data_IF_571182590810
#
_entry.id   IF_571182590810
#
_cell.length_a   1.000
_cell.length_b   1.000
_cell.length_c   1.000
_cell.angle_alpha   90.00
_cell.angle_beta   90.00
_cell.angle_gamma   90.00
#
_symmetry.space_group_name_H-M   'P 1'
#
loop_
_entity.id
_entity.type
_entity.pdbx_description
1 polymer ?
#
# COMPACT_ATOMS: atom_id res chain seq x y z
N UNK A 1 33.59 -43.79 -24.52
CA UNK A 1 33.26 -43.85 -23.44
C UNK A 1 31.71 -44.97 -23.74
N UNK A 2 32.11 -46.38 -23.62
CA UNK A 2 30.87 -47.51 -23.50
C UNK A 2 29.81 -46.90 -22.65
N UNK A 3 28.85 -46.41 -22.87
CA UNK A 3 27.77 -46.29 -21.83
C UNK A 3 26.56 -46.84 -21.82
N UNK A 4 26.50 -47.76 -20.99
CA UNK A 4 25.29 -48.40 -20.09
C UNK A 4 23.88 -47.64 -20.36
N UNK A 5 23.35 -48.34 -21.38
CA UNK A 5 21.76 -48.14 -21.88
C UNK A 5 20.78 -48.16 -20.44
N UNK A 6 20.15 -46.92 -20.53
CA UNK A 6 19.56 -46.53 -18.89
C UNK A 6 18.39 -47.42 -19.17
N UNK A 7 17.67 -48.08 -18.17
CA UNK A 7 16.24 -49.53 -18.27
C UNK A 7 15.38 -48.59 -17.39
N UNK A 8 14.28 -48.07 -17.48
CA UNK A 8 13.05 -47.39 -16.86
C UNK A 8 12.53 -48.69 -17.01
N UNK A 9 11.73 -49.27 -15.66
CA UNK A 9 10.33 -50.04 -15.67
C UNK A 9 10.68 -51.26 -17.04
N UNK A 10 11.94 -51.67 -17.43
CA UNK A 10 11.98 -52.64 -18.34
C UNK A 10 12.23 -52.22 -19.45
N UNK A 11 11.68 -51.04 -19.79
CA UNK A 11 12.02 -50.56 -21.15
C UNK A 11 13.46 -49.44 -21.30
N UNK A 12 13.82 -50.07 -22.42
CA UNK A 12 15.47 -48.88 -22.68
C UNK A 12 15.04 -47.43 -23.02
N UNK A 13 15.43 -46.24 -22.39
CA UNK A 13 15.38 -45.53 -22.28
C UNK A 13 15.99 -45.21 -23.82
N UNK A 14 15.40 -45.00 -25.15
CA UNK A 14 15.74 -44.23 -26.21
C UNK A 14 16.64 -43.14 -26.14
N UNK A 15 17.72 -42.61 -26.79
CA UNK A 15 18.60 -41.37 -26.42
C UNK A 15 18.49 -40.94 -27.49
N UNK A 16 17.71 -39.42 -27.87
CA UNK A 16 17.54 -38.66 -28.67
C UNK A 16 18.76 -37.55 -28.78
N UNK A 17 18.80 -37.08 -29.85
CA UNK A 17 20.16 -36.04 -30.26
C UNK A 17 19.72 -34.66 -30.07
N UNK A 18 18.25 -34.38 -29.69
CA UNK A 18 17.46 -33.39 -29.04
C UNK A 18 16.54 -34.03 -28.83
N UNK A 19 15.70 -33.09 -27.68
CA UNK A 19 14.63 -33.38 -26.94
C UNK A 19 13.82 -32.08 -26.58
N UNK A 20 12.67 -32.06 -26.38
CA UNK A 20 11.73 -30.94 -26.09
C UNK A 20 11.33 -31.10 -24.35
N UNK A 21 11.97 -30.45 -23.44
CA UNK A 21 11.28 -30.06 -22.38
C UNK A 21 10.70 -29.26 -21.72
N UNK A 22 9.96 -28.48 -21.21
CA UNK A 22 9.02 -27.41 -20.56
C UNK A 22 9.68 -26.52 -21.67
N UNK A 23 9.44 -26.77 -23.00
CA UNK A 23 9.25 -25.64 -24.15
C UNK A 23 10.51 -25.20 -24.29
N UNK A 24 11.73 -25.73 -23.94
CA UNK A 24 13.06 -25.81 -24.17
C UNK A 24 13.62 -26.93 -25.00
N UNK A 25 14.90 -26.60 -26.19
CA UNK A 25 15.49 -28.15 -26.64
C UNK A 25 17.01 -28.13 -26.34
N UNK A 26 16.91 -29.53 -25.79
CA UNK A 26 17.65 -29.80 -25.08
C UNK A 26 18.66 -30.75 -26.22
N UNK A 27 19.87 -30.39 -26.44
CA UNK A 27 20.59 -31.47 -27.65
C UNK A 27 21.86 -32.19 -26.44
N UNK A 28 21.83 -33.47 -26.81
CA UNK A 28 22.85 -34.20 -26.32
C UNK A 28 24.03 -33.87 -25.89
N UNK A 29 24.61 -33.02 -26.41
CA UNK A 29 25.77 -31.78 -25.83
C UNK A 29 25.64 -30.73 -25.00
N UNK A 30 24.21 -30.67 -24.28
CA UNK A 30 23.96 -29.64 -23.23
C UNK A 30 23.95 -28.46 -23.95
N UNK A 31 23.94 -27.84 -25.79
CA UNK A 31 24.11 -27.22 -26.42
C UNK A 31 22.82 -26.14 -26.19
N UNK A 32 22.86 -25.17 -25.99
CA UNK A 32 21.92 -24.15 -25.93
C UNK A 32 21.53 -23.74 -27.63
N UNK A 33 22.58 -23.88 -28.78
CA UNK A 33 22.88 -23.37 -29.71
C UNK A 33 21.21 -22.88 -30.61
N UNK A 34 20.93 -24.33 -30.77
CA UNK A 34 19.27 -24.08 -31.73
C UNK A 34 18.20 -23.43 -31.45
N UNK A 35 18.25 -23.68 -30.01
CA UNK A 35 17.19 -22.80 -28.78
C UNK A 35 17.40 -20.82 -29.39
N UNK A 36 18.38 -21.32 -29.12
CA UNK A 36 19.11 -19.41 -29.14
C UNK A 36 19.01 -19.04 -30.55
N UNK A 37 19.43 -19.86 -31.29
CA UNK A 37 19.27 -19.77 -33.10
C UNK A 37 17.91 -19.14 -32.96
N UNK A 38 16.88 -20.36 -32.90
CA UNK A 38 15.74 -19.92 -33.39
C UNK A 38 15.22 -18.72 -32.47
N UNK A 39 15.67 -18.20 -31.36
CA UNK A 39 14.80 -17.03 -30.98
C UNK A 39 15.62 -16.09 -31.22
N UNK A 40 16.87 -15.75 -31.87
CA UNK A 40 17.57 -14.75 -32.88
C UNK A 40 16.96 -14.56 -33.27
N UNK A 41 16.62 -15.57 -34.36
CA UNK A 41 16.03 -15.32 -35.66
C UNK A 41 14.49 -14.76 -35.88
N UNK A 42 13.92 -15.14 -34.83
CA UNK A 42 12.54 -14.94 -35.07
C UNK A 42 12.55 -13.21 -33.91
N UNK A 43 13.61 -13.12 -32.91
CA UNK A 43 13.47 -11.68 -32.53
C UNK A 43 14.36 -10.59 -34.52
N UNK A 44 15.01 -11.34 -34.68
CA UNK A 44 15.76 -10.50 -35.48
C UNK A 44 14.76 -10.46 -36.97
N UNK A 45 13.44 -11.26 -37.56
CA UNK A 45 12.38 -11.39 -38.07
C UNK A 45 11.77 -9.79 -37.51
N UNK A 46 11.04 -9.69 -36.81
CA UNK A 46 10.08 -9.21 -35.55
C UNK A 46 10.95 -7.07 -35.60
N UNK A 47 12.32 -7.63 -35.46
CA UNK A 47 13.02 -5.91 -35.66
C UNK A 47 13.47 -5.89 -37.06
N UNK A 48 12.84 -6.30 -38.38
CA UNK A 48 13.29 -6.04 -39.36
C UNK A 48 12.60 -5.44 -40.17
N UNK A 49 11.30 -4.92 -40.01
CA UNK A 49 10.14 -3.78 -40.02
C UNK A 49 11.07 -2.50 -39.70
N UNK A 50 10.85 -2.31 -38.14
CA UNK A 50 11.65 -1.15 -37.28
C UNK A 50 12.83 -0.79 -37.85
N UNK A 51 13.92 -1.92 -38.15
CA UNK A 51 15.21 -1.47 -38.99
C UNK A 51 14.58 -0.65 -40.37
N UNK A 52 13.60 -0.93 -41.20
CA UNK A 52 13.65 -0.51 -42.57
C UNK A 52 12.78 1.10 -41.86
N UNK A 53 12.49 1.24 -41.15
CA UNK A 53 11.72 2.47 -41.17
C UNK A 53 12.49 2.90 -40.67
N UNK A 54 14.04 2.89 -40.21
CA UNK A 54 15.06 3.64 -40.06
C UNK A 54 15.35 4.40 -41.19
N UNK A 55 15.65 3.64 -41.89
CA UNK A 55 16.12 4.24 -43.91
C UNK A 55 15.19 5.29 -44.43
N UNK A 56 14.36 5.82 -43.61
CA UNK A 56 13.13 6.80 -44.16
C UNK A 56 13.68 8.24 -43.56
N UNK A 57 14.49 8.17 -42.95
CA UNK A 57 15.21 9.47 -42.26
C UNK A 57 14.31 10.79 -41.47
N UNK A 58 12.87 10.31 -41.00
CA UNK A 58 12.10 10.54 -40.08
C UNK A 58 12.34 11.57 -39.17
N UNK A 59 11.54 12.82 -38.71
CA UNK A 59 11.87 14.04 -38.38
C UNK A 59 12.21 13.65 -36.72
N UNK A 60 13.36 14.27 -35.93
CA UNK A 60 13.54 13.77 -34.31
C UNK A 60 12.66 14.22 -33.46
N UNK A 61 11.71 15.06 -33.73
CA UNK A 61 10.50 15.07 -33.06
C UNK A 61 9.30 14.29 -32.99
N UNK A 62 9.67 12.90 -33.20
CA UNK A 62 8.63 11.74 -33.02
C UNK A 62 9.02 10.36 -33.10
N UNK A 63 10.02 10.49 -31.99
CA UNK A 63 10.92 9.44 -31.23
C UNK A 63 9.97 9.14 -30.20
N UNK A 64 8.80 9.55 -29.47
CA UNK A 64 7.51 9.74 -28.61
C UNK A 64 7.00 8.53 -29.55
N UNK A 65 6.50 8.71 -30.81
CA UNK A 65 5.71 8.36 -31.25
C UNK A 65 5.48 6.90 -32.25
N UNK A 66 7.41 6.21 -31.66
CA UNK A 66 7.38 4.91 -31.99
C UNK A 66 7.08 3.97 -30.51
N UNK A 67 6.64 4.72 -29.46
CA UNK A 67 5.81 4.08 -27.91
C UNK A 67 4.52 3.40 -28.62
N UNK A 68 3.93 4.21 -29.53
CA UNK A 68 2.62 4.19 -30.01
C UNK A 68 2.46 3.03 -31.31
N UNK A 69 3.38 1.70 -31.54
CA UNK A 69 3.56 1.52 -32.56
C UNK A 69 2.73 -0.40 -31.68
N UNK A 70 3.60 -0.15 -30.06
CA UNK A 70 3.05 -1.20 -29.27
C UNK A 70 1.80 -1.24 -29.20
N UNK A 71 1.17 -0.40 -28.72
CA UNK A 71 -0.39 0.09 -28.97
C UNK A 71 -1.21 -1.05 -29.94
N UNK A 72 -0.72 -1.18 -31.14
CA UNK A 72 -0.94 -2.22 -31.70
C UNK A 72 -1.22 -3.71 -31.85
N UNK A 73 0.07 -3.89 -31.02
CA UNK A 73 0.39 -5.45 -30.76
C UNK A 73 -0.76 -6.07 -29.68
N UNK A 74 -1.83 -4.74 -28.84
CA UNK A 74 -2.58 -5.79 -27.94
C UNK A 74 -3.72 -6.30 -28.91
N UNK A 75 -3.33 -6.66 -29.93
CA UNK A 75 -4.52 -7.84 -30.32
C UNK A 75 -4.23 -9.19 -31.07
N UNK A 76 -3.01 -9.80 -30.43
CA UNK A 76 -2.17 -10.82 -30.86
C UNK A 76 -2.27 -11.28 -29.17
N UNK A 77 -2.89 -12.78 -29.44
CA UNK A 77 -2.79 -13.48 -28.42
C UNK A 77 -1.07 -14.36 -27.89
N UNK A 78 -0.43 -14.41 -27.07
CA UNK A 78 0.97 -14.77 -26.92
C UNK A 78 2.18 -14.13 -26.70
N UNK A 79 2.12 -12.86 -26.21
CA UNK A 79 3.02 -12.08 -25.28
C UNK A 79 3.67 -11.91 -24.38
N UNK A 80 3.69 -12.96 -23.43
CA UNK A 80 4.27 -12.79 -22.15
C UNK A 80 4.99 -14.04 -21.98
N UNK A 81 6.81 -14.38 -21.73
CA UNK A 81 7.24 -13.64 -21.17
C UNK A 81 8.70 -13.24 -21.91
N UNK A 82 8.63 -12.50 -22.71
CA UNK A 82 9.99 -12.62 -23.89
C UNK A 82 10.74 -10.55 -23.89
N UNK A 83 10.21 -10.22 -22.85
CA UNK A 83 10.58 -8.67 -22.83
C UNK A 83 11.79 -8.57 -21.59
N UNK A 84 11.73 -9.39 -21.01
CA UNK A 84 12.35 -9.45 -19.73
C UNK A 84 13.82 -9.98 -20.08
N UNK A 85 14.44 -10.03 -21.00
CA UNK A 85 15.79 -10.94 -21.24
C UNK A 85 16.53 -9.87 -22.39
N UNK A 86 15.99 -9.07 -22.89
CA UNK A 86 17.13 -8.06 -24.01
C UNK A 86 18.07 -6.91 -23.15
N UNK A 87 17.37 -6.67 -21.85
CA UNK A 87 18.91 -6.12 -21.16
C UNK A 87 19.92 -6.40 -20.29
N UNK A 88 20.16 -7.08 -21.09
CA UNK A 88 21.14 -8.34 -20.18
C UNK A 88 22.74 -8.94 -21.21
N UNK A 89 22.78 -8.22 -22.53
CA UNK A 89 23.59 -8.83 -23.61
C UNK A 89 23.86 -7.45 -24.52
N UNK A 90 24.83 -6.22 -23.77
CA UNK A 90 25.69 -5.63 -24.47
C UNK A 90 26.80 -6.60 -24.72
N UNK A 91 27.31 -6.97 -26.31
CA UNK A 91 28.67 -7.42 -26.98
C UNK A 91 29.50 -6.01 -26.64
N UNK A 92 30.46 -6.24 -25.99
CA UNK A 92 31.77 -5.28 -26.17
C UNK A 92 32.42 -5.38 -27.70
N UNK A 93 32.66 -4.17 -28.47
CA UNK A 93 33.46 -4.45 -29.62
C UNK A 93 33.81 -2.63 -29.72
N UNK A 94 34.89 -2.51 -29.14
CA UNK A 94 36.05 -1.11 -28.70
C UNK A 94 35.81 -0.13 -29.87
N UNK A 95 35.63 0.96 -28.72
CA UNK A 95 36.15 2.33 -29.47
C UNK A 95 37.00 3.26 -28.23
N UNK A 96 38.50 3.07 -27.58
CA UNK A 96 38.89 4.44 -26.86
C UNK A 96 38.62 4.78 -25.19
N UNK A 97 39.42 4.91 -25.01
CA UNK A 97 39.42 5.63 -23.48
C UNK A 97 38.48 6.52 -23.37
N UNK A 98 37.72 6.69 -21.78
CA UNK A 98 37.57 7.46 -20.98
C UNK A 98 36.64 7.11 -19.86
N UNK A 99 37.09 6.95 -18.45
CA UNK A 99 36.26 7.38 -17.22
C UNK A 99 35.41 6.12 -16.59
N UNK A 100 35.84 5.18 -15.65
CA UNK A 100 35.12 4.66 -15.23
C UNK A 100 33.88 5.30 -14.63
N UNK A 101 32.59 4.60 -15.58
CA UNK A 101 31.42 4.69 -14.12
C UNK A 101 30.40 3.35 -14.28
N UNK A 102 30.64 3.36 -12.79
CA UNK A 102 29.05 2.20 -12.15
C UNK A 102 27.97 2.23 -12.24
N UNK A 103 27.51 1.91 -14.00
CA UNK A 103 25.96 2.03 -13.44
C UNK A 103 25.02 0.97 -12.91
N UNK A 104 24.77 1.54 -11.56
CA UNK A 104 24.15 0.62 -11.04
C UNK A 104 22.55 0.35 -11.72
N UNK A 105 22.43 -0.80 -11.98
CA UNK A 105 20.80 -0.99 -12.72
C UNK A 105 20.34 -1.33 -11.33
N UNK A 106 19.77 0.00 -11.16
CA UNK A 106 18.46 -0.08 -9.57
C UNK A 106 17.46 -0.83 -10.00
N UNK A 107 17.35 -1.47 -9.68
CA UNK A 107 15.67 -2.56 -9.61
C UNK A 107 14.55 -1.74 -9.71
N UNK A 108 14.05 -0.85 -10.40
CA UNK A 108 12.78 -0.28 -9.97
C UNK A 108 11.99 -1.50 -9.08
N UNK A 109 11.47 -0.87 -7.78
CA UNK A 109 9.79 -1.32 -7.42
C UNK A 109 8.74 -1.57 -7.76
N UNK A 110 8.37 -3.03 -8.73
CA UNK A 110 7.26 -3.14 -9.45
C UNK A 110 5.85 -2.81 -8.90
N UNK A 111 4.93 -2.29 -8.89
CA UNK A 111 3.62 -1.83 -8.54
C UNK A 111 2.91 -2.81 -9.42
N UNK A 112 1.19 -3.17 -8.83
CA UNK A 112 0.59 -3.88 -9.27
C UNK A 112 -0.55 -2.59 -8.70
N UNK A 113 -1.61 -2.46 -10.02
CA UNK A 113 -2.92 -1.93 -9.90
C UNK A 113 -3.98 -3.03 -9.57
N UNK A 114 -4.88 -2.65 -8.01
CA UNK A 114 -5.67 -3.05 -7.64
C UNK A 114 -7.18 -2.23 -7.87
N UNK A 115 -7.24 -1.40 -7.74
CA UNK A 115 -8.39 -0.72 -7.96
C UNK A 115 -8.09 1.03 -9.79
N UNK A 116 -8.90 0.28 -10.81
CA UNK A 116 -8.50 0.71 -11.86
C UNK A 116 -10.57 1.02 -12.43
N UNK A 117 -9.93 2.20 -13.07
CA UNK A 117 -11.32 2.79 -14.26
C UNK A 117 -12.12 3.49 -13.48
N UNK A 118 -12.16 3.87 -12.23
CA UNK A 118 -13.54 4.37 -11.40
C UNK A 118 -12.40 5.48 -10.69
N UNK A 119 -12.98 6.31 -10.16
CA UNK A 119 -12.66 7.23 -8.79
C UNK A 119 -12.21 6.47 -7.55
N UNK A 120 -11.03 5.45 -7.39
CA UNK A 120 -10.89 4.76 -6.42
C UNK A 120 -9.90 5.53 -4.92
N UNK A 121 -10.45 5.82 -4.17
CA UNK A 121 -9.73 6.37 -2.40
C UNK A 121 -9.55 6.24 -1.66
N UNK A 122 -9.06 6.53 -0.78
CA UNK A 122 -8.57 6.00 0.76
C UNK A 122 -8.52 4.30 0.62
N UNK A 123 -7.17 4.58 0.41
CA UNK A 123 -6.90 2.58 0.54
C UNK A 123 -6.82 2.75 1.91
N UNK A 124 -7.08 1.13 2.41
CA UNK A 124 -7.01 0.18 3.06
C UNK A 124 -6.45 -1.10 3.01
N UNK A 125 -5.41 -1.88 4.00
CA UNK A 125 -4.41 -2.92 3.85
C UNK A 125 -4.67 -3.97 4.98
N UNK A 126 -5.46 -5.17 4.81
CA UNK A 126 -4.26 -6.12 5.96
C UNK A 126 -4.15 -7.22 5.11
N UNK A 127 -3.82 -8.09 5.94
CA UNK A 127 -2.71 -9.30 5.39
C UNK A 127 -3.83 -10.53 6.51
N UNK A 128 -4.14 -11.69 6.04
CA UNK A 128 -4.48 -12.14 7.09
C UNK A 128 -3.70 -13.67 6.02
N UNK A 129 -3.13 -14.58 7.03
CA UNK A 129 -3.10 -15.77 6.57
C UNK A 129 -2.86 -15.94 4.89
N UNK A 130 -2.04 -15.39 4.77
CA UNK A 130 -1.51 -15.61 3.05
C UNK A 130 -2.53 -14.73 2.22
N UNK A 131 -3.55 -13.73 2.82
CA UNK A 131 -4.34 -13.54 2.32
C UNK A 131 -4.65 -11.83 1.86
N UNK A 132 -4.19 -10.87 0.70
CA UNK A 132 -4.32 -9.34 1.45
C UNK A 132 -5.64 -9.42 1.26
N UNK A 133 -5.89 -8.22 1.93
CA UNK A 133 -7.59 -7.80 1.71
C UNK A 133 -7.48 -6.23 1.34
N UNK A 134 -7.68 -5.65 0.62
CA UNK A 134 -7.34 -4.47 0.20
C UNK A 134 -8.90 -3.55 0.23
N UNK A 135 -8.68 -2.93 0.83
CA UNK A 135 -10.15 -1.96 0.95
C UNK A 135 -9.97 -0.48 -0.13
N UNK A 136 -10.88 -0.03 -0.48
CA UNK A 136 -10.97 1.64 -1.01
C UNK A 136 -12.28 2.24 -0.75
N UNK A 137 -12.94 3.36 -1.50
CA UNK A 137 -13.95 4.11 -1.50
C UNK A 137 -13.94 3.91 -2.95
N UNK A 138 -15.33 3.58 -2.88
CA UNK A 138 -15.62 3.59 -4.60
C UNK A 138 -16.41 5.34 -4.63
N UNK A 139 -16.17 6.10 -5.83
CA UNK A 139 -16.78 7.38 -6.05
C UNK A 139 -17.05 7.73 -7.37
N UNK A 140 -18.34 8.36 -7.61
CA UNK A 140 -18.47 8.71 -8.81
C UNK A 140 -17.53 10.19 -9.35
N UNK A 141 -17.30 10.90 -8.69
CA UNK A 141 -15.86 11.95 -9.48
C UNK A 141 -14.92 12.00 -7.77
N UNK A 142 -13.88 12.68 -7.98
CA UNK A 142 -12.70 13.32 -6.81
C UNK A 142 -13.44 13.40 -5.47
N UNK A 143 -14.42 14.21 -5.61
CA UNK A 143 -15.38 14.56 -4.21
C UNK A 143 -15.45 13.81 -3.21
N UNK A 144 -14.79 14.34 -2.20
CA UNK A 144 -15.78 13.13 -0.70
C UNK A 144 -17.30 13.31 -1.11
N UNK A 145 -17.82 14.15 -1.40
CA UNK A 145 -19.78 13.90 -1.09
C UNK A 145 -19.74 12.73 -1.80
N UNK A 146 -19.09 12.55 -3.24
CA UNK A 146 -19.86 11.25 -4.40
C UNK A 146 -19.34 10.12 -3.90
N UNK A 147 -18.70 9.87 -2.71
CA UNK A 147 -18.49 8.62 -1.96
C UNK A 147 -19.69 7.48 -2.10
N UNK A 148 -19.81 6.46 -2.74
CA UNK A 148 -20.83 5.87 -2.87
C UNK A 148 -21.06 4.65 -2.33
N UNK A 149 -19.77 3.54 -1.90
CA UNK A 149 -19.78 2.12 -1.16
C UNK A 149 -18.19 1.83 -0.88
N UNK A 150 -18.45 0.58 -0.22
CA UNK A 150 -17.02 0.62 0.19
C UNK A 150 -16.36 -0.76 -0.75
N UNK A 151 -15.06 -1.10 -1.44
CA UNK A 151 -15.24 -2.28 -2.27
C UNK A 151 -14.00 -2.94 -1.49
N UNK A 152 -14.08 -4.64 -1.87
CA UNK A 152 -12.47 -5.02 -0.96
C UNK A 152 -12.37 -5.96 -2.46
N UNK A 153 -10.72 -6.05 -2.84
CA UNK A 153 -10.46 -6.98 -3.38
C UNK A 153 -9.32 -7.85 -2.39
N UNK A 154 -9.22 -9.37 -2.97
CA UNK A 154 -8.83 -10.21 -2.10
C UNK A 154 -7.34 -10.81 -3.11
N UNK A 155 -6.39 -10.82 -2.30
CA UNK A 155 -4.65 -11.01 -3.44
C UNK A 155 -4.37 -11.96 -2.40
N UNK A 156 -3.64 -12.90 -3.22
CA UNK A 156 -3.13 -14.04 -2.68
C UNK A 156 -2.01 -14.47 -3.48
N UNK A 157 -0.98 -14.64 -3.24
CA UNK A 157 0.81 -15.17 -3.55
C UNK A 157 0.79 -16.20 -4.48
N UNK A 158 0.60 -16.56 -5.70
CA UNK A 158 0.69 -16.94 -6.69
C UNK A 158 1.87 -16.61 -7.48
N UNK A 159 2.68 -18.00 -8.44
CA UNK A 159 3.76 -17.60 -9.08
C UNK A 159 4.72 -16.87 -9.37
N UNK A 160 5.09 -15.92 -8.02
CA UNK A 160 5.89 -14.97 -7.68
C UNK A 160 5.63 -13.97 -7.79
N UNK A 161 3.88 -13.58 -7.65
CA UNK A 161 3.24 -12.42 -7.37
C UNK A 161 2.34 -12.18 -7.39
N UNK A 162 1.60 -11.32 -6.07
CA UNK A 162 0.43 -11.60 -5.64
C UNK A 162 -0.88 -11.14 -7.02
N UNK A 163 -1.95 -12.43 -7.02
CA UNK A 163 -2.75 -12.11 -7.88
C UNK A 163 -3.89 -11.84 -7.38
N UNK A 164 -4.52 -10.71 -7.80
CA UNK A 164 -5.94 -9.73 -7.18
C UNK A 164 -7.31 -10.79 -8.14
N UNK A 165 -8.24 -11.21 -7.25
CA UNK A 165 -9.66 -12.09 -6.90
C UNK A 165 -10.31 -11.57 -8.53
N UNK A 166 -10.09 -10.12 -8.06
CA UNK A 166 -11.44 -8.79 -8.55
C UNK A 166 -12.13 -8.19 -7.29
N UNK A 167 -12.43 -6.98 -7.91
CA UNK A 167 -13.02 -6.58 -6.52
C UNK A 167 -14.84 -6.72 -6.11
N UNK A 168 -15.23 -6.37 -4.64
CA UNK A 168 -16.45 -7.02 -4.55
C UNK A 168 -16.82 -5.23 -4.01
N UNK A 169 -18.43 -5.21 -4.24
CA UNK A 169 -19.34 -4.11 -3.90
C UNK A 169 -19.23 -4.68 -2.31
N UNK A 170 -18.99 -3.96 -0.93
CA UNK A 170 -19.45 -4.68 0.22
C UNK A 170 -20.51 -3.57 0.75
N UNK A 171 -21.69 -4.71 0.31
CA UNK A 171 -23.31 -3.70 0.52
C UNK A 171 -23.79 -3.98 1.63
N UNK A 172 -23.02 -4.48 2.37
CA UNK A 172 -23.14 -4.67 4.00
C UNK A 172 -22.93 -3.37 4.59
N UNK A 173 -22.21 -2.64 3.78
CA UNK A 173 -21.66 -1.38 4.49
C UNK A 173 -22.88 0.04 4.06
N UNK A 174 -23.76 -0.45 3.52
CA UNK A 174 -25.03 0.86 3.15
C UNK A 174 -25.77 0.85 4.17
N UNK A 175 -26.10 2.30 4.11
CA UNK A 175 -27.14 2.59 5.10
C UNK A 175 -28.05 3.94 4.27
N UNK A 176 -29.42 3.72 4.39
CA UNK A 176 -29.80 4.45 4.03
C UNK A 176 -29.48 6.08 3.73
N UNK A 177 -29.92 6.46 2.67
CA UNK A 177 -29.28 8.14 2.45
C UNK A 177 -27.75 8.27 3.40
N UNK A 178 -27.17 7.72 3.13
CA UNK A 178 -25.70 8.12 4.17
C UNK A 178 -24.84 7.34 3.15
N UNK A 179 -23.26 7.77 2.99
CA UNK A 179 -21.95 7.54 2.23
C UNK A 179 -21.35 6.82 3.35
N UNK A 180 -20.70 5.67 2.96
CA UNK A 180 -19.82 4.64 3.85
C UNK A 180 -18.45 5.39 2.86
N UNK A 181 -17.93 5.77 3.90
CA UNK A 181 -16.24 6.17 3.85
C UNK A 181 -15.44 5.51 5.18
N UNK A 182 -13.68 6.27 4.62
CA UNK A 182 -13.08 5.84 5.11
C UNK A 182 -12.59 4.79 6.09
N UNK A 183 -12.58 3.29 5.16
CA UNK A 183 -11.93 2.25 5.81
C UNK A 183 -10.96 2.36 6.65
N UNK A 184 -11.18 1.35 7.41
CA UNK A 184 -10.19 1.11 8.58
C UNK A 184 -10.57 -0.51 9.03
N UNK A 185 -9.77 -1.43 8.55
CA UNK A 185 -9.77 -2.74 8.98
C UNK A 185 -8.81 -2.95 10.37
N UNK A 186 -9.53 -3.88 10.91
CA UNK A 186 -8.40 -4.42 12.54
C UNK A 186 -9.10 -5.55 12.77
N UNK A 187 -7.76 -6.42 12.82
CA UNK A 187 -8.12 -7.77 12.62
C UNK A 187 -7.43 -8.53 14.18
N UNK A 188 -8.50 -9.22 14.55
CA UNK A 188 -8.18 -9.59 16.19
C UNK A 188 -7.72 -11.38 15.59
N UNK A 189 -6.58 -11.34 15.85
CA UNK A 189 -5.86 -12.60 15.71
C UNK A 189 -6.28 -13.61 16.81
N UNK A 190 -6.63 -13.50 17.94
CA UNK A 190 -7.77 -14.32 19.08
C UNK A 190 -8.49 -14.86 18.76
N UNK A 191 -9.51 -14.31 18.13
CA UNK A 191 -11.05 -14.45 17.70
C UNK A 191 -11.06 -15.03 16.08
N UNK A 192 -10.03 -14.38 15.48
CA UNK A 192 -10.09 -14.51 14.04
C UNK A 192 -11.69 -14.16 13.34
N UNK A 193 -11.16 -12.74 14.21
CA UNK A 193 -12.65 -11.76 13.82
C UNK A 193 -11.75 -10.52 12.47
N UNK A 194 -12.24 -10.35 11.44
CA UNK A 194 -11.56 -9.17 10.65
C UNK A 194 -12.75 -8.19 11.23
N UNK A 195 -12.97 -7.00 11.67
CA UNK A 195 -13.58 -5.63 12.08
C UNK A 195 -13.22 -5.01 10.92
N UNK A 196 -14.25 -4.15 9.71
CA UNK A 196 -13.92 -3.19 9.00
C UNK A 196 -14.94 -2.07 9.42
N UNK A 197 -13.92 -1.30 10.29
CA UNK A 197 -14.77 -0.09 10.87
C UNK A 197 -14.59 0.96 9.27
N UNK A 198 -16.05 2.43 9.46
CA UNK A 198 -16.06 3.08 8.52
C UNK A 198 -17.16 4.42 9.21
N UNK A 199 -16.98 5.64 8.49
CA UNK A 199 -17.86 6.27 8.87
C UNK A 199 -19.31 6.34 7.79
N UNK A 200 -20.39 6.02 8.21
CA UNK A 200 -21.67 6.47 7.94
C UNK A 200 -21.74 8.09 7.80
N UNK A 201 -22.26 8.94 6.49
CA UNK A 201 -22.34 9.95 6.11
C UNK A 201 -23.75 10.85 5.85
N UNK A 202 -24.48 11.03 6.10
CA UNK A 202 -25.34 11.89 5.27
C UNK A 202 -24.84 12.14 3.90
N UNK A 203 -26.08 11.62 3.15
CA UNK A 203 -25.14 12.12 1.18
C UNK A 203 -25.49 13.85 1.33
N UNK A 204 -26.29 13.95 1.81
CA UNK A 204 -27.08 15.77 1.44
C UNK A 204 -25.74 17.33 2.54
N UNK A 205 -24.70 16.46 3.21
CA UNK A 205 -24.07 16.83 4.18
C UNK A 205 -22.70 16.93 4.02
N UNK A 206 -22.37 18.06 3.75
CA UNK A 206 -20.52 17.99 4.01
C UNK A 206 -19.88 18.23 5.17
N UNK A 207 -18.63 17.53 5.15
CA UNK A 207 -18.09 17.81 6.12
C UNK A 207 -17.52 19.34 7.00
N UNK A 208 -17.77 20.42 5.96
CA UNK A 208 -17.68 21.52 6.03
C UNK A 208 -18.54 21.48 6.44
N UNK A 209 -20.08 21.95 6.06
CA UNK A 209 -21.55 21.83 6.53
C UNK A 209 -21.46 21.48 8.11
N UNK A 210 -21.10 20.56 8.29
CA UNK A 210 -20.89 19.72 10.02
C UNK A 210 -20.26 21.06 10.52
N UNK A 211 -18.94 20.68 9.92
CA UNK A 211 -18.09 22.31 10.82
C UNK A 211 -18.49 23.28 11.00
N UNK A 212 -18.91 24.32 10.02
CA UNK A 212 -19.64 25.51 10.29
C UNK A 212 -20.87 25.53 11.06
N UNK A 213 -21.74 24.71 10.98
CA UNK A 213 -23.35 24.53 11.81
C UNK A 213 -23.02 24.09 13.25
N UNK A 214 -21.65 23.87 13.24
CA UNK A 214 -21.31 22.95 14.44
C UNK A 214 -22.48 21.50 14.93
N UNK A 215 -23.02 21.00 13.75
CA UNK A 215 -24.30 19.91 14.05
C UNK A 215 -23.62 18.38 13.25
N UNK A 216 -23.07 17.30 14.17
CA UNK A 216 -22.67 16.10 13.62
C UNK A 216 -23.59 15.35 12.79
N UNK A 217 -23.38 14.71 12.11
CA UNK A 217 -24.07 13.85 10.62
C UNK A 217 -23.34 12.70 10.38
N UNK A 218 -22.14 12.73 11.13
CA UNK A 218 -21.31 11.32 11.12
C UNK A 218 -21.78 10.19 11.72
N UNK A 219 -21.84 8.89 11.27
CA UNK A 219 -21.80 7.61 12.48
C UNK A 219 -20.54 6.70 12.06
N UNK A 220 -20.09 6.18 13.54
CA UNK A 220 -19.35 5.34 13.69
C UNK A 220 -20.19 3.40 13.15
N UNK A 221 -19.48 3.35 12.40
CA UNK A 221 -20.21 1.67 11.65
C UNK A 221 -18.95 0.91 11.43
N UNK A 222 -19.57 -0.31 11.84
CA UNK A 222 -18.55 -1.61 11.57
C UNK A 222 -19.54 -2.47 10.91
N UNK A 223 -18.91 -3.12 9.79
CA UNK A 223 -19.07 -4.76 9.57
C UNK A 223 -18.16 -6.01 9.57
N UNK A 224 -18.28 -7.14 10.53
CA UNK A 224 -17.23 -8.51 10.63
C UNK A 224 -17.43 -9.05 9.46
N UNK A 225 -16.30 -9.62 9.48
CA UNK A 225 -15.97 -11.11 8.88
C UNK A 225 -15.44 -12.37 9.59
N UNK A 226 -15.69 -13.69 9.44
CA UNK A 226 -14.73 -14.32 10.11
C UNK A 226 -14.59 -15.58 9.23
N UNK A 227 -14.35 -15.28 7.78
CA UNK A 227 -13.83 -15.95 6.34
C UNK A 227 -13.14 -15.37 6.03
N UNK A 228 -12.14 -14.20 6.39
CA UNK A 228 -11.62 -13.75 5.54
C UNK A 228 -11.63 -12.76 4.46
N UNK A 229 -13.22 -12.29 4.53
CA UNK A 229 -13.57 -11.38 3.67
C UNK A 229 -14.27 -11.54 2.78
N UNK A 230 -14.69 -13.09 2.87
CA UNK A 230 -15.81 -13.83 1.85
C UNK A 230 -17.39 -13.00 2.14
N UNK A 231 -17.44 -13.12 3.49
CA UNK A 231 -19.28 -13.32 4.08
C UNK A 231 -18.67 -11.68 4.74
N UNK A 232 -19.85 -11.08 5.45
CA UNK A 232 -19.44 -9.75 6.33
C UNK A 232 -21.60 -10.12 6.89
N UNK A 233 -21.46 -9.65 8.22
CA UNK A 233 -22.35 -9.49 8.95
C UNK A 233 -22.86 -8.35 8.60
N UNK A 234 -24.32 -8.15 9.04
CA UNK A 234 -24.86 -6.54 9.22
C UNK A 234 -24.26 -5.34 9.97
N UNK A 235 -24.56 -4.46 9.42
CA UNK A 235 -24.02 -3.45 9.68
C UNK A 235 -24.37 -2.91 11.39
N UNK A 236 -23.71 -2.64 12.00
CA UNK A 236 -23.82 -2.16 13.46
C UNK A 236 -23.59 -0.75 13.43
N UNK A 237 -24.26 0.32 14.13
CA UNK A 237 -23.95 1.59 14.63
C UNK A 237 -23.59 1.73 15.83
N UNK A 238 -22.70 2.08 16.16
CA UNK A 238 -22.10 2.15 17.83
C UNK A 238 -22.08 3.49 18.16
N UNK A 239 -22.84 4.69 17.04
CA UNK A 239 -22.40 6.18 18.09
C UNK A 239 -22.84 6.12 18.71
N UNK A 240 -24.47 6.02 19.30
CA UNK A 240 -24.87 6.65 20.64
C UNK A 240 -24.36 5.78 21.98
N UNK A 241 -23.95 4.21 21.45
CA UNK A 241 -23.38 3.14 22.63
C UNK A 241 -22.09 3.42 22.89
N UNK A 242 -21.38 4.12 22.02
CA UNK A 242 -19.87 4.83 21.98
C UNK A 242 -19.75 5.87 22.76
N UNK A 243 -20.35 7.15 21.94
CA UNK A 243 -20.33 8.39 21.91
C UNK A 243 -21.21 8.97 22.77
N UNK A 244 -22.14 8.71 22.94
CA UNK A 244 -23.78 9.42 23.16
C UNK A 244 -23.83 10.58 23.35
N UNK A 245 -23.83 10.91 24.65
CA UNK A 245 -24.44 12.87 24.75
C UNK A 245 -22.78 13.44 23.89
N UNK A 246 -22.14 13.41 23.78
CA UNK A 246 -20.58 13.42 23.76
C UNK A 246 -20.34 14.13 22.39
N UNK A 247 -21.20 13.30 21.57
CA UNK A 247 -21.40 13.92 20.16
C UNK A 247 -22.10 15.15 19.94
N UNK A 248 -22.48 16.12 20.98
CA UNK A 248 -23.10 17.12 20.57
C UNK A 248 -22.01 18.09 20.47
N UNK A 249 -20.75 17.78 21.17
CA UNK A 249 -19.79 18.60 21.45
C UNK A 249 -18.66 18.05 20.25
N UNK A 250 -19.32 17.49 19.06
CA UNK A 250 -18.29 16.97 18.19
C UNK A 250 -18.68 17.87 17.39
N UNK A 251 -18.46 18.52 15.87
CA UNK A 251 -19.15 19.09 14.83
C UNK A 251 -18.83 17.91 13.84
N UNK A 252 -17.96 17.31 14.25
CA UNK A 252 -18.19 16.14 12.95
C UNK A 252 -17.10 15.32 13.91
N UNK A 253 -16.67 13.88 13.68
CA UNK A 253 -15.05 12.14 13.51
C UNK A 253 -15.44 11.48 12.44
N UNK A 254 -14.31 11.62 12.54
CA UNK A 254 -14.08 10.32 11.69
C UNK A 254 -13.09 8.86 12.07
N UNK A 255 -13.11 7.84 11.52
CA UNK A 255 -12.15 6.30 12.00
C UNK A 255 -11.12 7.31 10.63
N UNK A 256 -9.79 7.35 11.12
CA UNK A 256 -8.60 7.54 10.47
C UNK A 256 -8.43 6.46 9.72
N UNK A 257 -8.43 6.41 7.93
CA UNK A 257 -8.41 5.83 7.04
C UNK A 257 -6.90 4.61 6.93
N UNK A 258 -6.65 4.07 6.48
CA UNK A 258 -5.76 2.97 6.39
C UNK A 258 -5.84 1.68 8.01
N UNK A 259 -5.14 1.17 8.84
CA UNK A 259 -6.08 0.22 9.71
C UNK A 259 -5.93 0.72 11.13
N UNK A 260 -6.69 -0.03 11.43
CA UNK A 260 -6.36 -0.12 13.02
C UNK A 260 -5.01 -1.63 13.96
N UNK A 261 -5.17 -1.39 14.64
CA UNK A 261 -4.43 -2.45 15.68
C UNK A 261 -4.59 -3.32 16.53
N UNK A 262 -4.34 -4.92 16.91
CA UNK A 262 -4.32 -5.49 17.80
C UNK A 262 -2.92 -5.16 18.60
N UNK A 263 -3.01 -4.85 20.07
CA UNK A 263 -2.31 -5.00 20.89
C UNK A 263 -1.42 -6.49 21.36
N UNK A 264 -0.67 -6.20 21.93
CA UNK A 264 0.31 -8.00 22.32
C UNK A 264 -0.71 -8.49 23.91
N UNK A 265 -1.16 -7.52 24.48
CA UNK A 265 -2.46 -7.62 25.75
C UNK A 265 -3.85 -8.16 24.74
N UNK A 266 -3.96 -8.13 23.86
CA UNK A 266 -5.18 -8.42 23.17
C UNK A 266 -6.15 -7.07 22.55
N UNK A 267 -6.14 -5.89 23.13
CA UNK A 267 -6.73 -4.56 22.91
C UNK A 267 -6.55 -4.22 21.88
N UNK A 268 -7.89 -4.09 20.64
CA UNK A 268 -8.16 -3.48 19.80
C UNK A 268 -8.13 -2.17 19.79
N UNK A 269 -7.44 -1.33 18.60
CA UNK A 269 -7.27 -0.03 18.84
C UNK A 269 -7.44 0.75 17.42
N UNK A 270 -8.62 1.53 17.28
CA UNK A 270 -9.36 1.94 15.86
C UNK A 270 -8.36 3.70 15.74
N UNK A 271 -7.61 4.03 15.12
CA UNK A 271 -7.46 5.52 15.17
C UNK A 271 -7.84 6.17 14.84
N UNK A 272 -8.62 7.46 15.39
CA UNK A 272 -9.50 8.18 14.81
C UNK A 272 -9.55 10.09 15.00
N UNK A 273 -9.99 10.47 14.59
CA UNK A 273 -9.64 12.22 14.94
C UNK A 273 -11.50 12.86 14.96
N UNK A 274 -11.71 13.98 15.59
CA UNK A 274 -12.74 14.38 15.61
C UNK A 274 -12.64 16.12 15.71
N UNK A 275 -13.51 16.93 15.27
CA UNK A 275 -13.77 18.29 14.80
C UNK A 275 -14.43 18.48 16.45
N UNK A 276 -13.79 19.26 17.46
CA UNK A 276 -14.15 19.06 18.48
C UNK A 276 -14.83 20.86 18.40
N UNK A 277 -16.14 20.88 19.42
CA UNK A 277 -16.82 22.30 19.77
C UNK A 277 -16.14 22.64 20.50
N UNK A 278 -14.97 24.08 20.73
CA UNK A 278 -14.67 24.32 21.84
C UNK A 278 -15.17 25.94 21.67
N UNK A 279 -14.39 27.14 22.26
CA UNK A 279 -15.09 28.23 21.05
C UNK A 279 -14.47 28.60 20.30
N UNK A 280 -13.98 27.50 19.46
CA UNK A 280 -13.87 27.49 17.48
C UNK A 280 -14.08 25.50 17.64
N UNK A 281 -13.95 25.33 16.35
CA UNK A 281 -14.26 24.14 15.85
C UNK A 281 -12.11 23.76 15.50
N UNK A 282 -11.98 22.96 15.72
CA UNK A 282 -10.93 22.28 16.36
C UNK A 282 -10.44 20.67 15.89
N UNK A 283 -9.48 20.10 14.91
CA UNK A 283 -9.51 19.29 15.07
C UNK A 283 -8.64 18.51 15.81
N UNK A 284 -8.26 17.02 16.49
CA UNK A 284 -7.63 16.75 17.46
C UNK A 284 -7.84 15.35 17.01
N UNK A 285 -6.57 14.45 16.98
CA UNK A 285 -6.77 12.37 17.17
C UNK A 285 -6.68 12.34 18.24
N UNK A 286 -7.33 10.88 18.61
CA UNK A 286 -7.87 10.10 19.54
C UNK A 286 -7.81 8.62 18.43
N UNK A 287 -8.35 7.45 19.61
CA UNK A 287 -8.73 6.33 18.99
C UNK A 287 -9.51 6.27 19.87
N UNK A 288 -10.22 4.91 19.58
CA UNK A 288 -11.59 4.05 20.24
C UNK A 288 -10.73 2.70 20.48
N UNK A 289 -11.21 2.26 21.02
CA UNK A 289 -10.67 0.68 21.84
C UNK A 289 -11.42 -0.09 22.71
N UNK A 290 -11.30 -1.39 22.55
CA UNK A 290 -12.17 -2.64 22.66
C UNK A 290 -10.94 -3.37 23.49
N UNK A 291 -11.28 -4.06 24.82
CA UNK A 291 -10.46 -4.99 25.61
C UNK A 291 -11.49 -6.07 25.65
N UNK A 292 -12.52 -6.39 25.17
CA UNK A 292 -13.32 -7.70 25.05
C UNK A 292 -13.41 -7.84 23.79
N UNK A 293 -12.78 -7.91 23.05
CA UNK A 293 -12.72 -8.74 21.78
C UNK A 293 -14.17 -7.80 21.11
N UNK A 294 -14.00 -6.57 21.13
CA UNK A 294 -14.88 -5.86 20.01
C UNK A 294 -16.64 -5.78 20.43
N UNK A 295 -16.91 -6.74 21.69
CA UNK A 295 -17.81 -6.61 22.47
C UNK A 295 -18.47 -5.55 22.90
N UNK A 296 -17.62 -3.86 23.49
CA UNK A 296 -17.93 -3.09 24.29
C UNK A 296 -17.18 -2.07 23.40
N UNK A 297 -16.65 -0.76 23.11
CA UNK A 297 -16.23 0.02 22.69
C UNK A 297 -15.62 1.16 23.80
N UNK A 298 -14.77 2.07 23.67
CA UNK A 298 -14.85 2.80 24.64
C UNK A 298 -13.52 3.95 23.14
N UNK A 299 -13.72 5.27 24.02
CA UNK A 299 -12.82 6.29 23.40
C UNK A 299 -11.70 6.83 24.01
N UNK A 300 -10.37 7.08 23.84
CA UNK A 300 -9.78 7.81 25.02
C UNK A 300 -9.35 9.19 24.16
N UNK A 301 -8.75 9.89 25.12
CA UNK A 301 -8.77 11.56 24.96
C UNK A 301 -8.11 11.83 23.79
N UNK A 302 -8.81 13.03 23.61
CA UNK A 302 -8.10 14.01 22.42
C UNK A 302 -6.78 14.50 22.70
N UNK A 303 -5.88 14.45 21.45
CA UNK A 303 -4.39 15.04 21.65
C UNK A 303 -4.95 16.38 21.94
N UNK A 304 -3.67 17.13 23.08
CA UNK A 304 -3.88 18.38 23.60
C UNK A 304 -3.50 19.10 22.48
N UNK A 305 -2.70 18.78 21.28
CA UNK A 305 -2.50 19.74 20.34
C UNK A 305 -3.53 19.42 18.98
N UNK A 306 -3.72 20.51 18.05
CA UNK A 306 -4.61 20.26 16.66
C UNK A 306 -4.02 19.02 16.33
N UNK A 307 -5.07 18.31 15.65
CA UNK A 307 -4.03 16.96 14.83
C UNK A 307 -5.59 16.59 14.30
N UNK A 308 -5.23 15.75 12.76
CA UNK A 308 -6.18 15.06 11.98
C UNK A 308 -5.92 13.59 12.17
N UNK A 309 -5.86 13.05 10.63
CA UNK A 309 -6.26 11.54 10.28
C UNK A 309 -5.00 11.33 10.90
N UNK A 310 -4.47 10.31 11.56
CA UNK A 310 -3.53 9.44 12.21
C UNK A 310 -3.66 7.98 12.20
N UNK A 311 -2.27 7.48 12.05
CA UNK A 311 -2.52 6.24 12.57
C UNK A 311 -1.28 5.67 13.23
N UNK A 312 -1.39 4.31 14.10
CA UNK A 312 -0.82 4.02 15.39
C UNK A 312 -0.07 2.36 15.23
N UNK A 313 0.65 2.62 16.02
CA UNK A 313 1.73 1.13 15.90
C UNK A 313 1.53 1.11 17.25
N UNK A 314 2.04 -0.18 17.67
CA UNK A 314 2.71 -0.76 19.10
C UNK A 314 3.93 -0.68 19.12
N UNK A 315 4.54 0.16 19.94
CA UNK A 315 5.93 -0.04 20.33
C UNK A 315 6.79 -0.65 21.57
N UNK A 316 7.49 -1.56 21.39
CA UNK A 316 8.19 -2.33 22.53
C UNK A 316 9.35 -1.45 22.85
N UNK A 317 9.78 -0.87 23.82
CA UNK A 317 11.24 -0.35 23.91
C UNK A 317 11.87 -0.70 25.28
N UNK A 318 13.06 -1.58 25.88
CA UNK A 318 13.12 -1.44 27.02
C UNK A 318 12.64 -2.00 27.97
N UNK A 319 11.63 -2.77 27.37
CA UNK A 319 10.55 -4.06 27.69
C UNK A 319 9.79 -3.27 28.05
N UNK A 320 9.31 -2.18 27.94
CA UNK A 320 7.95 -1.13 28.14
C UNK A 320 6.80 -0.90 26.42
N UNK A 321 6.21 -1.17 26.94
CA UNK A 321 5.29 -1.03 25.95
C UNK A 321 4.59 0.66 26.16
N UNK A 322 4.02 0.93 24.89
CA UNK A 322 3.70 2.23 24.02
C UNK A 322 2.70 2.01 23.11
N UNK A 323 1.71 2.77 22.90
CA UNK A 323 0.62 3.37 21.60
C UNK A 323 1.66 4.39 21.01
N UNK A 324 2.24 4.18 19.86
CA UNK A 324 2.53 5.54 18.77
C UNK A 324 1.34 6.00 17.99
N UNK A 325 1.18 6.86 18.40
CA UNK A 325 0.43 7.50 17.16
C UNK A 325 1.32 8.63 16.40
N UNK A 326 1.01 8.79 15.02
CA UNK A 326 1.28 9.36 14.37
C UNK A 326 0.35 10.31 13.48
N UNK A 327 -0.24 11.65 13.51
CA UNK A 327 -1.28 12.45 13.39
C UNK A 327 -0.71 13.78 12.02
N UNK A 328 -1.61 14.07 10.99
CA UNK A 328 -1.40 15.05 10.40
C UNK A 328 -1.20 16.51 11.17
N UNK A 329 -1.30 17.17 10.73
CA UNK A 329 -1.14 18.74 10.83
C UNK A 329 -1.12 19.64 10.03
N UNK A 330 -1.51 20.90 10.63
CA UNK A 330 -1.31 22.22 9.62
C UNK A 330 -0.42 23.06 9.54
N UNK A 331 0.89 22.51 10.70
CA UNK A 331 2.30 23.07 11.00
C UNK A 331 3.34 22.73 10.08
N UNK A 332 2.71 21.82 8.90
CA UNK A 332 3.57 21.75 7.66
C UNK A 332 4.94 20.96 8.03
N UNK A 333 4.27 20.01 9.11
CA UNK A 333 5.07 18.86 9.77
C UNK A 333 3.99 17.30 10.30
N UNK A 334 4.49 16.21 10.94
CA UNK A 334 3.41 15.13 11.15
C UNK A 334 3.66 15.53 13.23
N UNK A 335 2.62 15.40 13.88
CA UNK A 335 2.17 15.10 15.31
C UNK A 335 3.08 13.63 15.51
N UNK A 336 3.95 13.75 16.38
CA UNK A 336 4.04 12.18 16.58
C UNK A 336 3.76 12.59 18.24
N UNK A 337 2.44 11.35 19.07
CA UNK A 337 2.53 11.16 20.43
C UNK A 337 2.70 9.58 21.11
N UNK A 338 2.88 9.68 22.04
CA UNK A 338 2.62 8.83 22.92
C UNK A 338 1.43 7.49 24.17
N UNK A 339 1.74 6.95 24.13
CA UNK A 339 0.70 6.26 25.14
C UNK A 339 0.82 5.68 26.28
N UNK A 340 1.23 5.31 27.41
CA UNK A 340 1.42 4.57 27.68
C UNK A 340 0.47 3.35 28.35
N UNK A 341 -0.98 3.98 28.42
CA UNK A 341 -2.35 3.03 28.40
C UNK A 341 -3.24 2.44 27.23
N UNK A 342 -2.27 2.32 26.56
CA UNK A 342 -2.96 1.67 25.30
C UNK A 342 -3.97 2.39 24.49
N UNK A 343 -3.97 3.70 24.26
CA UNK A 343 -4.55 5.08 23.90
C UNK A 343 -5.41 5.84 24.73
N UNK A 344 -5.48 5.64 25.74
CA UNK A 344 -6.49 6.08 26.89
C UNK A 344 -6.23 7.44 26.65
N UNK A 345 -4.66 7.91 27.20
CA UNK A 345 -3.78 9.17 26.70
C UNK A 345 -3.11 8.65 26.11
N UNK A 346 -2.68 10.04 25.51
CA UNK A 346 -1.33 10.53 24.71
C UNK A 346 -0.37 11.60 25.50
N UNK A 347 0.18 11.03 26.16
CA UNK A 347 0.46 12.45 27.32
C UNK A 347 2.17 12.94 27.41
N UNK A 348 2.49 11.95 25.96
CA UNK A 348 4.06 12.24 25.50
C UNK A 348 3.85 12.85 23.89
N UNK A 349 3.88 14.21 23.68
CA UNK A 349 3.86 14.77 22.19
C UNK A 349 4.91 15.49 21.96
N UNK A 350 5.40 15.32 20.37
CA UNK A 350 6.65 15.51 19.67
C UNK A 350 6.23 16.47 18.19
N UNK A 351 6.52 17.80 18.23
CA UNK A 351 6.57 18.32 17.13
C UNK A 351 7.61 18.50 16.37
N UNK A 352 8.30 17.16 15.95
CA UNK A 352 10.00 17.59 15.26
C UNK A 352 9.66 17.40 13.17
N UNK A 353 10.19 18.35 12.96
CA UNK A 353 10.03 18.82 11.63
C UNK A 353 10.98 17.79 10.82
N UNK A 354 10.82 16.75 11.26
CA UNK A 354 12.02 15.82 10.49
C UNK A 354 10.92 15.10 9.44
N UNK A 355 9.56 14.84 10.07
CA UNK A 355 8.56 14.41 9.42
C UNK A 355 7.55 15.33 8.67
N UNK A 356 8.08 15.72 7.43
CA UNK A 356 6.95 17.03 6.81
C UNK A 356 5.83 17.02 6.34
N UNK A 357 5.00 17.90 6.08
CA UNK A 357 3.70 17.54 5.89
C UNK A 357 3.17 18.91 4.83
N UNK A 358 2.30 18.21 3.92
CA UNK A 358 2.48 19.28 3.22
C UNK A 358 0.77 20.39 3.46
N UNK A 359 0.50 21.79 3.07
CA UNK A 359 -0.23 22.68 3.65
C UNK A 359 -1.90 21.92 3.67
N UNK A 360 -1.76 21.27 2.30
CA UNK A 360 -3.02 20.82 2.31
C UNK A 360 -3.16 19.40 3.10
N UNK A 361 -2.41 18.76 4.05
CA UNK A 361 -2.31 18.03 4.33
C UNK A 361 -2.22 16.66 3.71
N UNK A 362 -2.02 15.45 3.87
CA UNK A 362 -1.93 14.00 3.57
C UNK A 362 -2.02 13.02 4.32
N UNK A 363 -3.03 11.72 4.66
CA UNK A 363 -2.69 10.72 5.52
C UNK A 363 -1.15 10.19 5.30
N UNK A 364 -1.37 9.34 6.45
CA UNK A 364 0.20 8.78 6.46
C UNK A 364 -0.26 7.37 7.05
N UNK A 365 0.72 6.34 6.92
CA UNK A 365 0.46 4.69 7.52
C UNK A 365 2.08 4.70 8.14
N UNK A 366 1.62 3.96 9.52
CA UNK A 366 2.86 3.54 10.13
C UNK A 366 2.57 1.79 10.75
N UNK A 367 3.73 1.11 10.29
CA UNK A 367 4.15 0.18 11.24
C UNK A 367 4.76 -0.37 11.85
N UNK A 368 4.85 -0.68 13.10
CA UNK A 368 5.90 -1.25 14.08
C UNK A 368 6.54 -2.96 13.80
N UNK A 369 7.82 -3.25 13.65
CA UNK A 369 8.44 -4.67 13.57
C UNK A 369 9.71 -4.35 14.40
N UNK A 370 10.06 -6.00 14.31
CA UNK A 370 10.95 -6.50 14.95
C UNK A 370 11.80 -7.09 14.41
N UNK A 371 13.17 -7.10 14.01
CA UNK A 371 14.43 -7.35 14.08
C UNK A 371 15.08 -8.25 15.55
N UNK A 372 15.36 -9.74 15.48
CA UNK A 372 15.80 -10.08 16.32
C UNK A 372 16.23 -9.86 18.14
N UNK A 373 15.57 -8.47 18.07
CA UNK A 373 15.77 -7.82 19.05
C UNK A 373 14.54 -7.72 19.92
N UNK A 374 14.70 -6.94 21.15
CA UNK A 374 13.30 -7.03 22.05
C UNK A 374 12.72 -5.40 21.64
N UNK A 375 13.53 -4.41 21.10
CA UNK A 375 12.79 -3.44 20.67
C UNK A 375 12.28 -3.33 19.20
N UNK A 376 10.97 -2.59 19.43
CA UNK A 376 10.71 -2.48 17.57
C UNK A 376 11.29 -1.28 17.49
N UNK A 377 11.59 -1.04 15.69
CA UNK A 377 11.65 -0.18 14.57
C UNK A 377 10.39 0.23 14.00
N UNK A 378 9.93 1.47 13.58
CA UNK A 378 8.67 1.91 13.25
C UNK A 378 8.99 2.20 11.91
N UNK A 379 7.96 2.38 10.40
CA UNK A 379 8.44 2.22 9.25
C UNK A 379 7.05 3.08 9.33
N UNK A 380 6.95 4.46 8.73
CA UNK A 380 5.83 5.48 8.18
C UNK A 380 6.28 5.70 6.37
N UNK A 381 5.24 5.35 6.15
CA UNK A 381 4.83 6.06 4.60
C UNK A 381 4.45 7.07 4.76
N UNK A 382 4.65 7.86 3.84
CA UNK A 382 4.23 8.90 3.64
C UNK A 382 4.75 10.42 2.13
N UNK A 383 4.04 11.01 1.73
CA UNK A 383 4.73 12.10 1.37
C UNK A 383 5.73 13.00 1.54
N UNK A 384 7.23 13.01 0.43
CA UNK A 384 8.16 13.60 1.41
C UNK A 384 8.44 15.34 1.13
N UNK A 385 7.27 15.60 0.29
CA UNK A 385 7.52 16.66 -0.24
C UNK A 385 6.77 18.24 0.61
N UNK A 386 7.20 19.05 1.16
CA UNK A 386 6.78 19.96 1.89
C UNK A 386 5.56 20.94 1.11
N UNK A 387 5.62 21.06 0.14
CA UNK A 387 4.22 21.93 -0.51
C UNK A 387 2.94 20.81 -1.16
N UNK A 388 3.27 19.58 -1.74
CA UNK A 388 2.39 18.88 -2.86
C UNK A 388 2.43 17.43 -2.26
N UNK A 389 1.33 16.56 -2.61
CA UNK A 389 1.56 15.03 -2.56
C UNK A 389 2.13 14.46 -3.19
N UNK A 390 3.42 14.48 -3.45
CA UNK A 390 4.47 13.77 -4.19
C UNK A 390 5.45 13.04 -3.34
N UNK A 391 5.92 12.52 -4.18
CA UNK A 391 7.21 11.49 -4.12
C UNK A 391 7.20 10.98 -2.33
N UNK A 392 5.91 9.64 -2.94
CA UNK A 392 6.19 8.59 -1.95
C UNK A 392 7.35 7.80 -1.08
N UNK A 393 7.56 7.92 0.15
CA UNK A 393 8.95 7.76 0.70
C UNK A 393 8.53 6.55 1.86
N UNK A 394 9.48 6.13 2.35
CA UNK A 394 9.27 5.03 3.27
C UNK A 394 10.32 5.65 3.99
N UNK A 395 10.06 6.12 5.73
CA UNK A 395 10.95 6.70 6.42
C UNK A 395 11.14 5.32 7.50
N UNK A 396 12.36 5.21 8.11
CA UNK A 396 12.87 4.15 9.19
C UNK A 396 13.38 4.71 10.80
N UNK A 397 12.90 4.13 11.36
CA UNK A 397 12.92 5.09 12.71
C UNK A 397 13.25 3.68 13.47
N UNK A 398 14.54 3.70 14.27
CA UNK A 398 15.19 2.27 14.86
C UNK A 398 14.85 2.76 16.60
N UNK A 399 14.71 3.76 17.07
CA UNK A 399 14.66 4.13 18.65
C UNK A 399 13.24 5.23 18.50
N UNK A 400 12.05 4.68 17.90
CA UNK A 400 10.68 5.11 18.42
C UNK A 400 10.37 5.63 19.42
N UNK A 401 11.41 6.08 20.28
CA UNK A 401 11.28 7.21 21.50
C UNK A 401 11.30 8.22 21.30
N UNK A 402 12.69 8.42 20.24
CA UNK A 402 13.48 9.47 19.79
C UNK A 402 12.57 10.06 18.62
N UNK A 403 11.76 11.06 18.64
CA UNK A 403 11.34 11.74 17.58
C UNK A 403 12.10 11.97 16.41
N UNK A 404 13.75 12.36 16.66
CA UNK A 404 14.96 12.60 15.82
C UNK A 404 15.47 11.36 15.21
N UNK A 405 14.83 10.24 15.67
CA UNK A 405 15.13 8.57 14.92
C UNK A 405 15.18 8.20 13.66
N UNK A 406 14.25 9.17 13.04
CA UNK A 406 13.52 9.09 11.39
C UNK A 406 15.10 9.60 10.78
N UNK A 407 15.38 8.28 9.57
CA UNK A 407 16.26 8.40 8.98
C UNK A 407 15.78 9.20 7.53
N UNK A 408 16.81 9.44 6.65
CA UNK A 408 16.08 9.91 5.12
C UNK A 408 15.29 8.98 4.74
N UNK A 409 14.03 9.29 3.91
CA UNK A 409 12.90 8.17 3.25
C UNK A 409 13.66 7.46 1.85
N UNK A 410 13.44 6.53 1.76
CA UNK A 410 13.65 5.48 0.55
C UNK A 410 12.38 5.78 -0.34
N UNK A 411 12.24 6.71 -1.36
CA UNK A 411 10.88 7.17 -2.31
C UNK A 411 11.06 5.60 -3.25
N UNK A 412 9.90 5.34 -3.14
CA UNK A 412 9.06 4.02 -3.34
C UNK A 412 7.66 4.38 -4.81
N UNK A 413 7.59 5.57 -4.53
CA UNK A 413 6.78 6.28 -5.73
C UNK A 413 6.75 7.46 -6.14
N UNK A 414 7.86 7.59 -6.93
CA UNK A 414 8.13 9.05 -7.48
C UNK A 414 7.15 10.10 -7.83
N UNK A 415 7.08 11.07 -8.13
CA UNK A 415 5.51 11.93 -8.63
C UNK A 415 4.42 11.83 -7.80
N UNK A 416 3.18 11.85 -8.47
CA UNK A 416 2.18 12.40 -8.16
C UNK A 416 1.75 11.50 -7.18
N UNK A 417 1.28 11.71 -5.55
CA UNK A 417 1.17 10.50 -4.64
C UNK A 417 -0.06 10.78 -3.75
N UNK A 418 -0.66 10.24 -3.12
CA UNK A 418 -1.89 10.45 -1.55
C UNK A 418 -1.77 9.95 -0.88
N UNK A 419 -3.14 9.16 -0.58
CA UNK A 419 -2.65 8.49 0.87
C UNK A 419 -2.41 6.87 0.46
N UNK A 420 -1.67 5.67 1.62
CA UNK A 420 -1.16 5.42 1.30
C UNK A 420 -1.51 4.25 2.73
N UNK A 421 -1.57 2.93 2.65
CA UNK A 421 -1.65 2.01 4.33
C UNK A 421 -0.49 0.94 4.06
N UNK A 422 0.56 0.92 4.43
CA UNK A 422 1.57 0.16 4.71
C UNK A 422 1.18 -1.36 5.52
N UNK A 423 1.76 -2.40 5.62
CA UNK A 423 1.55 -3.31 6.53
C UNK A 423 3.04 -4.31 6.52
N UNK A 424 3.13 -5.08 7.65
CA UNK A 424 4.28 -5.85 7.51
C UNK A 424 3.79 -7.55 7.09
N UNK A 425 4.74 -7.89 5.98
CA UNK A 425 3.88 -9.64 5.54
C UNK A 425 5.08 -10.47 6.29
N UNK A 426 6.25 -10.27 6.81
CA UNK A 426 7.37 -10.68 7.54
C UNK A 426 8.03 -10.36 7.84
N UNK A 427 9.26 -10.96 8.42
CA UNK A 427 10.09 -10.25 9.01
C UNK A 427 11.24 -8.85 8.54
N UNK A 428 11.26 -9.38 7.40
CA UNK A 428 11.75 -8.03 5.94
C UNK A 428 11.07 -7.37 5.02
N UNK A 429 10.05 -8.62 4.76
CA UNK A 429 9.42 -7.81 3.69
C UNK A 429 7.43 -7.11 4.30
N UNK A 430 7.48 -5.91 3.39
CA UNK A 430 6.47 -5.13 3.58
C UNK A 430 5.93 -4.78 2.49
N UNK A 431 4.28 -4.13 2.30
CA UNK A 431 3.89 -3.48 1.42
C UNK A 431 2.64 -2.62 1.64
N UNK A 432 2.50 -2.00 0.76
CA UNK A 432 1.27 -0.77 0.61
C UNK A 432 0.28 -1.05 0.18
N UNK A 433 -0.55 -0.35 -0.05
CA UNK A 433 -1.50 0.69 -0.66
C UNK A 433 -1.39 1.68 -0.89
N UNK A 434 -0.89 2.41 -2.38
CA UNK A 434 -1.06 3.42 -2.36
C UNK A 434 -1.85 4.12 -3.82
N UNK A 435 -2.05 5.83 -3.20
CA UNK A 435 -3.42 6.15 -4.49
C UNK A 435 -1.60 7.39 -5.44
N UNK A 436 -2.16 6.29 -6.83
CA UNK A 436 -1.35 6.75 -7.83
C UNK A 436 -2.26 7.55 -8.86
N UNK A 437 -1.55 8.47 -9.38
CA UNK A 437 -2.43 9.30 -10.01
C UNK A 437 -1.95 9.11 -11.80
N UNK A 438 -3.03 8.76 -12.80
CA UNK A 438 -2.37 8.41 -13.65
C UNK A 438 -2.86 9.55 -14.43
N UNK A 439 -3.12 9.66 -16.01
CA UNK A 439 -3.40 11.06 -16.55
C UNK A 439 -5.04 11.22 -16.54
N UNK A 440 -5.57 10.07 -16.32
CA UNK A 440 -7.12 10.53 -16.46
C UNK A 440 -7.68 9.89 -15.40
N UNK A 441 -7.37 9.40 -14.26
CA UNK A 441 -7.91 9.01 -13.28
C UNK A 441 -7.12 8.49 -11.84
N UNK A 442 -7.54 8.54 -10.60
CA UNK A 442 -6.90 8.30 -9.19
C UNK A 442 -7.23 6.64 -9.26
N UNK A 443 -6.26 5.59 -8.92
CA UNK A 443 -6.06 4.13 -9.12
C UNK A 443 -5.26 4.35 -8.23
N UNK A 444 -5.66 3.13 -7.28
CA UNK A 444 -5.00 2.47 -6.20
C UNK A 444 -3.92 1.37 -6.59
N UNK A 445 -2.70 1.43 -6.11
CA UNK A 445 -1.72 -0.13 -7.12
C UNK A 445 -1.57 -0.59 -5.60
N UNK A 446 -0.62 -1.59 -5.90
CA UNK A 446 0.09 -2.17 -4.60
C UNK A 446 1.37 -2.29 -4.91
N UNK A 447 2.15 -2.24 -4.09
CA UNK A 447 3.72 -2.18 -3.84
C UNK A 447 4.50 -3.47 -2.56
N UNK A 448 5.11 -4.17 -3.13
CA UNK A 448 6.22 -4.74 -2.36
C UNK A 448 7.65 -4.60 -2.31
N UNK A 449 8.10 -4.33 -0.58
CA UNK A 449 9.41 -4.27 -0.94
C UNK A 449 9.93 -4.63 0.53
N UNK A 450 11.35 -4.92 0.11
CA UNK A 450 12.24 -5.45 1.98
C UNK A 450 13.00 -4.34 2.55
N UNK A 451 13.53 -4.68 3.86
CA UNK A 451 14.15 -4.10 4.25
C UNK A 451 15.75 -3.60 3.61
N UNK A 452 15.77 -4.37 2.77
CA UNK A 452 16.92 -4.62 2.17
C UNK A 452 17.01 -3.73 0.95
N UNK A 453 16.22 -2.86 0.42
CA UNK A 453 15.64 -2.52 -0.53
C UNK A 453 16.19 -1.06 0.07
N UNK A 454 15.69 -0.57 0.88
CA UNK A 454 16.16 0.49 1.86
C UNK A 454 17.33 0.85 1.73
N UNK A 455 17.98 -0.17 2.17
CA UNK A 455 19.90 -0.40 2.94
C UNK A 455 20.79 -0.28 1.63
N UNK A 456 20.38 -0.65 0.82
CA UNK A 456 20.87 -0.63 -0.97
C UNK A 456 21.33 0.55 -1.60
N UNK A 457 20.13 1.44 -1.30
CA UNK A 457 20.68 2.84 -2.03
C UNK A 457 20.77 4.00 -0.89
N UNK A 458 20.95 3.63 0.09
CA UNK A 458 21.73 4.83 1.67
C UNK A 458 23.24 5.36 1.55
N UNK A 459 23.63 4.19 0.80
CA UNK A 459 25.44 3.94 0.79
C UNK A 459 25.92 4.19 -0.64
N UNK A 460 24.83 4.74 -1.63
CA UNK A 460 25.26 5.25 -2.98
C UNK A 460 25.06 6.84 -2.96
N UNK A 461 24.80 7.56 -1.92
CA UNK A 461 24.90 9.22 -2.06
C UNK A 461 26.06 9.70 -1.69
#
# INVERSE_FOLDING_TARGET
>A
MNYQTLVINESPVERVGSFRYLGFHITQDLSWSCHINTMVKKARQRLYHLRHLRDYKLPSKREESVVQVAEVLHYLPGLGPALLAVDGLQIKRHFGEMGNCHSSLTSELSSTPVFTNTFYRIPALVHIDGTFLAFAESRTSPRDEHATLLILNRGTWQNGSVQWSGFQELKKTEMDNHRAMNPCPVYDKEKNILFLFFNCISKEISEKDQIDNCKNAAKLCYITSSDKGETWTDLVDLTEHVIGDEIENWATFSVAPGHGIQMKDGRLIVPAYVYYIDSSVKSYAFAFYSDDHGSTWSYGKKLSVTSGECQVAEITSNGKTYLYCNARSSEGYRVEAWSENGGESFDKISCNKSLVEPPTGCQGSVVSFQLESQDTWLLFLHTTDKEKRKDLGVYLNKTPLDPKGWAKPYIINPGCSGYSDLIQIDEIRFACLLEHKTHNHEEIAFVEFTLDDMKSKSEAV
#
